data_IF_446326920545
#
_entry.id   IF_446326920545
#
_cell.length_a   1.000
_cell.length_b   1.000
_cell.length_c   1.000
_cell.angle_alpha   90.00
_cell.angle_beta   90.00
_cell.angle_gamma   90.00
#
_symmetry.space_group_name_H-M   'P 1'
#
loop_
_entity.id
_entity.type
_entity.pdbx_description
1 polymer ?
#
# COMPACT_ATOMS: atom_id res chain seq x y z
N UNK A 1 25.99 2.76 7.78
CA UNK A 1 25.78 2.52 6.27
C UNK A 1 25.29 1.26 6.35
N UNK A 2 24.69 1.47 5.58
CA UNK A 2 23.56 -0.36 5.14
C UNK A 2 24.55 -1.49 4.63
N UNK A 3 24.00 -2.45 4.92
CA UNK A 3 24.73 -3.28 4.34
C UNK A 3 23.95 -4.19 2.45
N UNK A 4 22.92 -3.47 2.52
CA UNK A 4 22.22 -3.99 1.12
C UNK A 4 23.12 -3.05 0.51
N UNK A 5 22.55 -3.56 -0.96
CA UNK A 5 23.15 -3.33 -2.39
C UNK A 5 22.11 -2.35 -2.73
N UNK A 6 22.51 -0.79 -2.87
CA UNK A 6 22.07 -0.03 -3.38
C UNK A 6 20.79 0.47 -4.23
N UNK A 7 21.05 -0.59 -5.15
CA UNK A 7 19.66 -0.90 -6.48
C UNK A 7 18.46 -1.17 -5.40
N UNK A 8 18.93 -2.47 -4.59
CA UNK A 8 17.50 -2.87 -3.67
C UNK A 8 17.50 -1.76 -2.82
N UNK A 9 17.94 -1.27 -2.17
CA UNK A 9 17.22 -0.05 -1.43
C UNK A 9 16.47 0.89 -1.70
N UNK A 10 17.36 1.18 -3.25
CA UNK A 10 16.28 2.43 -3.72
C UNK A 10 14.93 1.45 -4.44
N UNK A 11 15.13 0.52 -4.76
CA UNK A 11 13.53 -0.14 -5.45
C UNK A 11 12.87 -0.43 -3.67
N UNK A 12 13.39 -1.04 -2.93
CA UNK A 12 12.34 -1.05 -1.78
C UNK A 12 11.68 -0.05 -0.82
N UNK A 13 12.61 0.98 -0.87
CA UNK A 13 12.05 2.53 -0.83
C UNK A 13 11.21 3.09 -1.63
N UNK A 14 11.35 2.94 -3.07
CA UNK A 14 10.37 3.46 -4.28
C UNK A 14 8.97 2.47 -3.83
N UNK A 15 9.48 1.24 -3.54
CA UNK A 15 7.83 0.73 -3.92
C UNK A 15 6.90 0.75 -1.98
N UNK A 16 8.00 1.05 -1.54
CA UNK A 16 7.12 1.42 0.21
C UNK A 16 6.54 3.11 0.14
N UNK A 17 7.12 4.04 -0.60
CA UNK A 17 6.60 5.24 -0.61
C UNK A 17 5.35 5.30 -1.78
N UNK A 18 5.13 4.43 -2.71
CA UNK A 18 4.43 4.25 -3.47
C UNK A 18 2.98 4.15 -3.51
N UNK A 19 3.15 2.56 -2.53
CA UNK A 19 2.06 2.20 -1.83
C UNK A 19 1.37 2.91 -0.82
N UNK A 20 2.57 3.67 0.03
CA UNK A 20 1.80 4.21 0.89
C UNK A 20 1.06 5.46 0.51
N UNK A 21 1.40 5.71 -0.66
CA UNK A 21 1.15 7.64 -1.39
C UNK A 21 -0.26 6.44 -2.53
N UNK A 22 -0.32 5.28 -2.98
CA UNK A 22 -1.23 5.02 -3.01
C UNK A 22 -2.57 4.93 -2.21
N UNK A 23 -2.56 4.34 -0.58
CA UNK A 23 -3.22 4.03 0.27
C UNK A 23 -3.60 5.81 0.50
N UNK A 24 -2.99 6.53 0.57
CA UNK A 24 -3.61 7.85 1.29
C UNK A 24 -4.12 8.64 0.19
N UNK A 25 -3.76 8.49 -1.14
CA UNK A 25 -4.58 8.74 -2.00
C UNK A 25 -6.08 8.29 -2.18
N UNK A 26 -6.14 7.00 -2.32
CA UNK A 26 -7.62 6.36 -2.15
C UNK A 26 -8.27 7.04 -0.65
N UNK A 27 -7.50 6.91 0.22
CA UNK A 27 -8.78 7.85 1.47
C UNK A 27 -8.61 9.08 1.03
N UNK A 28 -7.97 10.09 0.73
CA UNK A 28 -8.53 11.40 0.01
C UNK A 28 -9.74 11.18 -1.09
N UNK A 29 -9.62 10.35 -1.68
CA UNK A 29 -10.72 10.10 -3.22
C UNK A 29 -12.17 9.65 -2.19
N UNK A 30 -11.90 8.90 -1.26
CA UNK A 30 -12.94 8.35 -0.54
C UNK A 30 -13.54 9.37 0.67
N UNK A 31 -12.65 10.45 0.46
CA UNK A 31 -13.12 11.63 1.52
C UNK A 31 -13.62 12.60 0.79
N UNK A 32 -13.22 12.75 -0.48
CA UNK A 32 -14.13 13.56 -1.37
C UNK A 32 -15.39 13.14 -1.20
N UNK A 33 -15.78 11.88 -1.99
CA UNK A 33 -17.07 11.50 -2.01
C UNK A 33 -17.80 11.13 -0.92
N UNK A 34 -16.98 11.54 0.27
CA UNK A 34 -18.01 11.35 1.76
C UNK A 34 -18.45 9.91 2.17
N UNK A 35 -17.70 8.46 1.35
CA UNK A 35 -17.61 7.76 1.76
C UNK A 35 -16.87 7.03 2.46
N UNK A 36 -16.59 7.70 3.64
CA UNK A 36 -15.47 7.67 4.29
C UNK A 36 -16.15 6.11 5.38
N UNK A 37 -16.70 5.40 4.77
CA UNK A 37 -17.34 3.79 5.95
C UNK A 37 -16.26 3.04 6.08
N UNK A 38 -16.59 1.81 6.12
CA UNK A 38 -15.84 0.60 6.30
C UNK A 38 -15.28 0.53 5.17
N UNK A 39 -13.88 0.90 4.51
CA UNK A 39 -13.82 0.61 3.05
C UNK A 39 -13.78 -0.58 2.61
N UNK A 40 -13.16 -1.94 3.74
CA UNK A 40 -13.48 -2.82 3.44
C UNK A 40 -14.68 -3.96 3.58
N UNK A 41 -15.76 -3.22 4.01
CA UNK A 41 -16.79 -3.73 4.26
C UNK A 41 -17.66 -4.12 2.93
N UNK A 42 -18.10 -5.47 2.47
CA UNK A 42 -18.57 -6.18 1.30
C UNK A 42 -19.82 -5.36 1.43
N UNK A 43 -20.21 -5.15 0.19
CA UNK A 43 -19.51 -5.32 -1.11
C UNK A 43 -18.76 -3.96 -1.18
N UNK A 44 -17.42 -3.95 -1.75
CA UNK A 44 -16.71 -2.94 -1.74
C UNK A 44 -17.39 -1.63 -2.54
N UNK A 45 -17.03 -0.79 -1.96
CA UNK A 45 -18.18 0.71 -2.70
C UNK A 45 -16.87 1.47 -2.81
N UNK A 46 -16.92 2.58 -3.79
CA UNK A 46 -16.46 3.80 -4.09
C UNK A 46 -17.45 4.84 -4.65
N UNK A 47 -17.90 5.49 -3.67
CA UNK A 47 -19.13 6.69 -3.75
C UNK A 47 -20.70 5.73 -4.00
N UNK A 48 -20.93 6.16 -5.50
CA UNK A 48 -22.72 5.06 -5.67
C UNK A 48 -21.72 3.81 -6.40
N UNK A 49 -20.14 3.39 -6.94
CA UNK A 49 -20.15 2.11 -7.49
C UNK A 49 -19.45 1.45 -6.55
N UNK A 50 -19.73 -0.22 -7.06
CA UNK A 50 -19.21 -1.38 -6.61
C UNK A 50 -17.64 -2.00 -7.33
N UNK A 51 -16.73 -2.08 -6.76
CA UNK A 51 -15.95 -2.19 -7.07
C UNK A 51 -16.02 -3.98 -7.18
N UNK A 52 -14.95 -4.48 -8.11
CA UNK A 52 -15.07 -5.93 -7.83
C UNK A 52 -14.45 -6.80 -6.70
N UNK A 53 -14.32 -7.52 -5.66
CA UNK A 53 -13.83 -8.14 -4.71
C UNK A 53 -12.00 -8.66 -4.90
N UNK A 54 -12.33 -8.91 -5.87
CA UNK A 54 -11.02 -9.74 -6.73
C UNK A 54 -9.82 -8.30 -6.84
N UNK A 55 -10.31 -7.37 -7.32
CA UNK A 55 -9.41 -6.16 -7.43
C UNK A 55 -8.95 -5.67 -5.97
N UNK A 56 -9.68 -5.25 -5.29
CA UNK A 56 -9.59 -4.94 -3.83
C UNK A 56 -8.41 -5.76 -3.14
N UNK A 57 -8.71 -6.94 -3.17
CA UNK A 57 -8.14 -8.33 -2.43
C UNK A 57 -6.47 -8.18 -3.38
N UNK A 58 -6.30 -8.41 -4.35
CA UNK A 58 -4.88 -8.37 -4.93
C UNK A 58 -4.38 -6.92 -4.87
N UNK A 59 -5.51 -5.61 -4.80
CA UNK A 59 -4.35 -4.76 -4.36
C UNK A 59 -4.16 -4.70 -3.03
N UNK A 60 -4.80 -5.32 -1.77
CA UNK A 60 -4.89 -5.02 -0.64
C UNK A 60 -3.20 -5.88 -0.42
N UNK A 61 -3.37 -7.05 -0.82
CA UNK A 61 -2.15 -8.22 -0.79
C UNK A 61 -0.85 -7.68 -1.34
N UNK A 62 -1.00 -6.79 -1.98
CA UNK A 62 0.36 -6.71 -2.89
C UNK A 62 0.68 -5.07 -2.02
N UNK A 63 -0.05 -4.81 -1.50
CA UNK A 63 0.17 -3.55 -0.78
C UNK A 63 0.65 -3.85 0.90
N UNK A 64 0.10 -4.94 1.26
CA UNK A 64 0.88 -5.58 2.51
C UNK A 64 2.46 -6.16 1.96
N UNK A 65 2.27 -7.12 0.96
CA UNK A 65 4.23 -7.61 0.73
C UNK A 65 4.64 -6.49 0.05
N UNK A 66 4.26 -5.30 -0.02
CA UNK A 66 5.41 -4.55 -0.53
C UNK A 66 5.83 -3.16 1.25
N UNK A 67 4.42 -2.89 1.95
CA UNK A 67 5.18 -2.69 3.02
C UNK A 67 5.61 -3.60 4.14
N UNK A 68 5.03 -4.76 3.88
CA UNK A 68 6.00 -5.61 5.41
C UNK A 68 7.51 -6.12 4.59
N UNK A 69 7.40 -6.50 3.63
CA UNK A 69 8.83 -6.95 2.49
C UNK A 69 9.71 -5.94 2.81
N UNK A 70 9.36 -4.83 2.47
CA UNK A 70 10.43 -3.09 2.11
C UNK A 70 10.29 -3.01 3.77
N UNK A 71 9.80 -2.74 4.95
CA UNK A 71 9.85 -2.43 6.24
C UNK A 71 11.14 -3.52 6.76
N UNK A 72 11.14 -5.00 6.60
CA UNK A 72 11.90 -5.93 6.69
C UNK A 72 13.29 -5.95 6.05
N UNK A 73 13.27 -5.34 4.57
CA UNK A 73 14.43 -5.13 4.19
C UNK A 73 15.49 -4.14 4.55
N UNK A 74 14.63 -2.86 4.57
CA UNK A 74 15.59 -1.77 4.88
C UNK A 74 15.76 -2.14 6.49
N UNK A 75 15.28 -2.23 7.24
CA UNK A 75 15.62 -2.84 8.52
C UNK A 75 16.59 -4.06 8.54
N UNK A 76 16.59 -5.04 7.98
CA UNK A 76 18.08 -5.60 7.66
C UNK A 76 19.20 -5.02 7.88
N UNK A 77 18.89 -4.42 6.39
CA UNK A 77 20.04 -3.19 5.87
C UNK A 77 20.47 -2.26 6.90
N UNK A 78 19.35 -1.44 7.99
CA UNK A 78 20.15 -0.83 9.18
C UNK A 78 20.76 -1.39 9.94
N UNK A 79 20.48 -2.95 10.25
CA UNK A 79 21.19 -3.44 11.64
C UNK A 79 22.26 -4.71 11.35
N UNK A 80 22.43 -4.86 9.75
CA UNK A 80 23.43 -5.94 9.70
C UNK A 80 24.57 -4.52 9.12
#
# INVERSE_FOLDING_TARGET
QSRLCDSVEAWTVSLVVAFFACAFASYIVHGIMADTGNQLARPHRLGSHTIDDRMVTLFMSALICAEMGGVILLFVGAFI
#
